data_IF_760168659896
#
_entry.id   IF_760168659896
#
_cell.length_a   1.000
_cell.length_b   1.000
_cell.length_c   1.000
_cell.angle_alpha   90.00
_cell.angle_beta   90.00
_cell.angle_gamma   90.00
#
_symmetry.space_group_name_H-M   'P 1'
#
loop_
_entity.id
_entity.type
_entity.pdbx_description
1 polymer ?
#
# COMPACT_ATOMS: atom_id res chain seq x y z
N UNK A 1 -42.23 6.70 63.27
CA UNK A 1 -42.02 7.08 61.32
C UNK A 1 -40.77 6.06 60.84
N UNK A 2 -41.39 5.06 60.15
CA UNK A 2 -40.07 4.02 60.08
C UNK A 2 -39.71 3.70 58.43
N UNK A 3 -38.66 4.57 57.97
CA UNK A 3 -38.36 5.04 56.65
C UNK A 3 -36.50 5.02 56.73
N UNK A 4 -35.76 4.63 56.80
CA UNK A 4 -34.98 3.14 55.75
C UNK A 4 -33.81 3.24 56.25
N UNK A 5 -33.45 2.35 57.06
CA UNK A 5 -32.06 1.67 57.32
C UNK A 5 -31.33 1.10 56.23
N UNK A 6 -32.40 0.10 54.74
CA UNK A 6 -31.97 -0.25 54.09
C UNK A 6 -30.89 0.44 52.31
N UNK A 7 -31.90 1.74 52.30
CA UNK A 7 -31.12 2.58 51.42
C UNK A 7 -29.34 2.87 50.91
N UNK A 8 -29.05 3.10 52.62
CA UNK A 8 -27.64 4.04 53.21
C UNK A 8 -26.71 2.44 52.73
N UNK A 9 -26.91 1.10 53.08
CA UNK A 9 -26.15 0.06 52.65
C UNK A 9 -26.60 -0.56 51.11
N UNK A 10 -27.63 -0.13 50.43
CA UNK A 10 -27.20 -0.67 49.06
C UNK A 10 -26.59 0.57 48.10
N UNK A 11 -26.66 1.19 48.40
CA UNK A 11 -25.66 2.76 47.93
C UNK A 11 -24.89 2.46 47.78
N UNK A 12 -24.07 2.00 49.03
CA UNK A 12 -22.12 1.66 49.06
C UNK A 12 -22.11 0.58 48.47
N UNK A 13 -23.33 -0.85 48.61
CA UNK A 13 -22.55 -1.85 47.31
C UNK A 13 -23.06 -1.47 46.50
N UNK A 14 -23.30 -0.55 46.05
CA UNK A 14 -23.82 -0.13 44.35
C UNK A 14 -22.49 0.75 43.62
N UNK A 15 -21.92 1.50 44.97
CA UNK A 15 -20.68 2.25 44.54
C UNK A 15 -19.54 1.49 44.56
N UNK A 16 -19.49 0.35 45.08
CA UNK A 16 -18.41 -0.66 45.22
C UNK A 16 -18.19 -1.81 44.08
N UNK A 17 -19.49 -1.83 43.84
CA UNK A 17 -19.59 -3.04 42.54
C UNK A 17 -19.52 -1.84 41.34
N UNK A 18 -19.33 -0.71 41.15
CA UNK A 18 -18.77 0.32 40.15
C UNK A 18 -17.95 0.57 39.85
N UNK A 19 -16.95 0.24 41.67
CA UNK A 19 -15.35 0.73 41.32
C UNK A 19 -14.65 -0.57 41.62
N UNK A 20 -15.83 -1.86 41.02
CA UNK A 20 -14.57 -3.41 40.91
C UNK A 20 -15.12 -3.88 39.82
N UNK A 21 -14.70 -3.70 38.48
CA UNK A 21 -15.14 -3.99 37.40
C UNK A 21 -14.61 -3.15 36.21
N UNK A 22 -12.60 -3.19 36.32
CA UNK A 22 -11.86 -2.40 35.16
C UNK A 22 -10.50 -2.57 35.40
N UNK A 23 -10.36 -3.74 36.13
CA UNK A 23 -8.93 -4.09 35.79
C UNK A 23 -9.01 -4.37 34.29
N UNK A 24 -8.76 -3.25 33.47
CA UNK A 24 -8.23 -3.45 32.28
C UNK A 24 -7.55 -4.26 32.03
N UNK A 25 -7.65 -5.65 31.39
CA UNK A 25 -6.36 -6.40 30.52
C UNK A 25 -5.41 -4.76 30.11
N UNK A 26 -4.22 -4.46 30.33
CA UNK A 26 -3.68 -3.68 29.88
C UNK A 26 -3.30 -4.92 29.33
N UNK A 27 -3.37 -5.01 27.84
CA UNK A 27 -3.07 -6.13 27.06
C UNK A 27 -1.29 -5.67 26.85
N UNK A 28 -0.51 -6.53 26.99
CA UNK A 28 0.95 -6.84 27.42
C UNK A 28 1.55 -6.07 25.79
N UNK A 29 1.02 -5.90 24.75
CA UNK A 29 1.57 -5.16 23.70
C UNK A 29 0.83 -3.87 23.70
N UNK A 30 0.04 -2.82 24.19
CA UNK A 30 0.40 -1.59 24.15
C UNK A 30 1.55 -0.85 24.68
N UNK A 31 2.18 -0.06 23.86
CA UNK A 31 3.94 0.42 23.84
C UNK A 31 3.44 2.21 23.63
N UNK A 32 4.14 2.57 24.46
CA UNK A 32 4.57 4.05 24.42
C UNK A 32 5.19 4.65 23.75
N UNK A 33 5.05 5.21 22.48
CA UNK A 33 5.35 6.19 21.67
C UNK A 33 5.97 7.61 21.84
N UNK A 34 7.04 7.91 21.80
CA UNK A 34 7.52 9.65 21.80
C UNK A 34 7.95 10.24 20.44
N UNK A 35 7.38 11.39 20.15
CA UNK A 35 8.55 11.92 19.19
C UNK A 35 8.43 13.05 19.97
N UNK A 36 10.12 13.50 19.33
CA UNK A 36 10.02 15.40 19.98
C UNK A 36 10.72 15.44 18.46
N UNK A 37 10.20 16.97 17.69
CA UNK A 37 10.67 17.42 16.98
C UNK A 37 11.07 18.47 17.56
N UNK A 38 12.56 19.41 16.72
CA UNK A 38 12.78 20.76 17.31
C UNK A 38 13.74 21.53 15.99
N UNK A 39 13.07 21.18 15.44
CA UNK A 39 13.56 21.97 13.84
C UNK A 39 13.44 23.08 14.07
N UNK A 40 14.33 24.04 13.71
CA UNK A 40 14.37 25.62 13.67
C UNK A 40 13.15 25.84 12.84
N UNK A 41 13.20 25.20 11.58
CA UNK A 41 11.32 25.93 10.54
C UNK A 41 9.81 24.74 11.27
N UNK A 42 9.85 24.54 12.19
CA UNK A 42 8.20 24.54 12.68
C UNK A 42 7.50 25.90 12.80
N UNK A 43 7.57 26.96 11.77
CA UNK A 43 6.52 27.99 11.75
C UNK A 43 5.91 27.54 10.82
N UNK A 44 6.10 26.49 9.54
CA UNK A 44 5.28 26.77 8.69
C UNK A 44 4.02 25.51 8.48
N UNK A 45 3.40 25.18 9.41
CA UNK A 45 2.24 24.51 9.80
C UNK A 45 2.29 23.20 10.56
N UNK A 46 1.19 22.59 10.60
CA UNK A 46 1.45 21.38 11.50
C UNK A 46 1.35 20.11 10.71
N UNK A 47 2.57 19.02 11.22
CA UNK A 47 3.26 17.90 11.55
C UNK A 47 2.10 16.69 11.11
N UNK A 48 2.30 15.87 10.35
CA UNK A 48 1.31 14.61 10.18
C UNK A 48 2.21 13.06 10.85
N UNK A 49 1.42 12.34 11.43
CA UNK A 49 1.76 11.06 11.93
C UNK A 49 0.94 10.44 10.79
N UNK A 50 1.50 9.50 10.24
CA UNK A 50 0.47 8.51 9.34
C UNK A 50 0.76 7.29 9.75
N UNK A 51 0.22 6.88 10.52
CA UNK A 51 0.20 5.16 10.96
C UNK A 51 -0.34 4.44 9.88
N UNK A 52 0.26 3.22 9.71
CA UNK A 52 0.13 2.27 8.82
C UNK A 52 -0.08 0.65 9.92
N UNK A 53 -1.39 0.38 10.11
CA UNK A 53 -1.55 -0.91 10.38
C UNK A 53 -2.41 -2.24 9.69
N UNK A 54 -2.09 -3.44 10.15
CA UNK A 54 -2.81 -4.17 9.51
C UNK A 54 -4.27 -4.50 9.40
N UNK A 55 -5.28 -3.43 9.94
CA UNK A 55 -6.48 -3.13 9.42
C UNK A 55 -7.18 -2.19 9.04
N UNK A 56 -6.42 -0.79 9.20
CA UNK A 56 -6.19 0.42 8.67
C UNK A 56 -5.11 1.59 8.85
N UNK A 57 -5.38 2.62 8.33
CA UNK A 57 -4.16 3.59 7.86
C UNK A 57 -5.09 4.90 8.75
N UNK A 58 -4.26 5.63 9.98
CA UNK A 58 -4.66 6.57 10.25
C UNK A 58 -4.25 7.84 9.95
N UNK A 59 -4.46 8.59 10.43
CA UNK A 59 -3.10 9.97 10.02
C UNK A 59 -3.87 11.02 11.19
N UNK A 60 -2.71 11.75 11.94
CA UNK A 60 -2.67 12.15 13.29
C UNK A 60 -1.85 13.69 12.78
N UNK A 61 -2.67 14.65 13.11
CA UNK A 61 -2.13 15.99 13.22
C UNK A 61 -1.49 16.09 14.47
N UNK A 62 -0.14 16.52 14.48
CA UNK A 62 0.81 17.07 15.75
C UNK A 62 0.66 18.16 16.29
N UNK A 63 0.34 18.85 16.82
CA UNK A 63 0.55 20.23 17.58
C UNK A 63 2.16 20.46 17.98
N UNK A 64 2.24 21.54 17.37
CA UNK A 64 3.32 22.37 17.07
C UNK A 64 3.29 23.36 18.53
N UNK A 65 4.09 23.68 19.40
CA UNK A 65 4.43 24.95 20.50
C UNK A 65 4.82 26.38 19.72
N UNK A 66 4.42 27.22 20.42
CA UNK A 66 4.60 28.60 19.52
C UNK A 66 6.30 28.46 19.77
N UNK A 67 7.25 28.15 20.23
CA UNK A 67 8.44 27.99 20.11
C UNK A 67 9.03 26.81 18.83
N UNK A 68 7.99 26.57 18.38
CA UNK A 68 8.41 25.26 17.03
C UNK A 68 8.49 24.06 17.77
N UNK A 69 8.41 23.36 18.87
CA UNK A 69 8.64 22.13 19.49
C UNK A 69 7.81 21.23 19.19
N UNK A 70 7.65 20.38 18.59
CA UNK A 70 6.51 19.30 18.37
C UNK A 70 6.63 18.01 19.86
N UNK A 71 5.63 17.87 19.82
CA UNK A 71 5.99 16.77 21.31
C UNK A 71 4.59 16.07 21.11
N UNK A 72 4.90 14.42 20.58
CA UNK A 72 4.15 13.59 20.74
C UNK A 72 3.73 12.74 21.45
N UNK A 73 2.95 11.85 22.37
CA UNK A 73 2.60 11.05 23.11
C UNK A 73 1.80 10.61 23.10
N UNK A 74 1.28 9.11 22.46
CA UNK A 74 0.60 8.21 22.44
C UNK A 74 0.77 6.60 22.73
N UNK A 75 -0.10 5.84 23.30
CA UNK A 75 0.54 4.63 23.60
C UNK A 75 -0.31 3.10 22.03
N UNK A 76 0.60 3.39 21.37
CA UNK A 76 -0.06 1.61 20.50
C UNK A 76 0.12 -0.02 20.51
N UNK A 77 -0.92 -0.34 20.28
CA UNK A 77 -0.77 -1.60 20.06
C UNK A 77 0.03 -1.89 19.10
N UNK A 78 1.41 -2.46 19.29
CA UNK A 78 2.51 -2.47 18.31
C UNK A 78 2.10 -3.82 17.50
N UNK A 79 1.53 -5.17 18.15
CA UNK A 79 1.45 -5.97 17.19
C UNK A 79 0.38 -5.60 15.74
N UNK A 80 -0.23 -4.85 15.93
CA UNK A 80 -1.05 -4.35 14.62
C UNK A 80 -0.19 -3.12 13.90
N UNK A 81 0.94 -2.76 14.25
CA UNK A 81 1.27 -1.42 13.26
C UNK A 81 2.55 -1.84 12.80
N UNK A 82 2.62 -1.74 11.61
CA UNK A 82 3.59 -2.23 10.57
C UNK A 82 4.72 -1.12 10.14
N UNK A 83 4.14 0.67 9.94
CA UNK A 83 5.02 1.69 9.83
C UNK A 83 4.55 2.74 9.99
N UNK A 84 5.06 3.74 10.58
CA UNK A 84 4.74 5.15 11.00
C UNK A 84 5.80 6.23 9.77
N UNK A 85 4.67 7.26 9.50
CA UNK A 85 5.53 8.48 7.99
C UNK A 85 5.17 9.68 9.04
N UNK A 86 6.67 10.13 9.38
CA UNK A 86 6.00 11.31 9.79
C UNK A 86 6.63 12.37 8.41
N UNK A 87 5.47 13.32 8.71
CA UNK A 87 5.19 14.45 7.61
C UNK A 87 5.33 15.80 7.99
N UNK A 88 5.87 16.89 7.33
CA UNK A 88 5.65 18.40 7.62
C UNK A 88 4.59 18.76 6.98
N UNK A 89 4.38 19.85 6.82
CA UNK A 89 3.18 20.71 6.71
C UNK A 89 2.49 20.55 5.42
N UNK A 90 4.17 20.57 4.39
CA UNK A 90 3.85 20.60 3.05
C UNK A 90 3.62 18.97 2.59
N UNK A 91 3.65 17.93 3.47
CA UNK A 91 3.51 16.44 3.13
C UNK A 91 4.77 15.70 2.91
N UNK A 92 5.51 16.59 2.82
CA UNK A 92 7.36 16.09 2.78
C UNK A 92 8.13 15.06 3.61
N UNK A 93 8.31 13.75 3.39
CA UNK A 93 8.63 12.99 3.98
C UNK A 93 10.04 12.93 5.68
N UNK A 94 9.75 13.77 6.59
CA UNK A 94 10.90 13.65 7.32
C UNK A 94 11.04 12.50 8.05
N UNK A 95 10.57 11.73 8.29
CA UNK A 95 11.58 10.45 8.65
C UNK A 95 10.38 8.98 8.66
N UNK A 96 10.50 7.84 8.02
CA UNK A 96 9.59 6.41 8.49
C UNK A 96 10.31 6.14 9.59
N UNK A 97 9.74 4.98 10.26
CA UNK A 97 9.86 4.43 11.55
C UNK A 97 9.13 3.20 11.40
N UNK A 98 10.20 1.76 11.61
CA UNK A 98 9.62 0.83 11.89
C UNK A 98 9.82 0.51 13.19
N UNK A 99 8.34 -0.08 13.69
CA UNK A 99 8.81 -0.48 14.93
C UNK A 99 9.24 -1.89 15.14
N UNK A 100 10.24 -2.11 16.26
CA UNK A 100 10.92 -3.20 16.61
C UNK A 100 9.64 -3.38 17.78
N UNK A 101 9.28 -4.89 17.19
CA UNK A 101 7.89 -5.24 18.07
C UNK A 101 8.42 -6.07 19.65
N UNK A 102 9.70 -6.22 19.82
CA UNK A 102 10.47 -6.56 20.75
C UNK A 102 10.68 -5.52 22.04
N UNK A 103 10.77 -4.20 21.40
CA UNK A 103 11.41 -3.04 22.19
C UNK A 103 9.95 -2.82 23.66
N UNK A 104 10.58 -2.10 24.18
CA UNK A 104 9.27 -1.59 25.40
C UNK A 104 8.79 -0.01 24.88
N UNK A 105 10.00 0.70 24.66
CA UNK A 105 9.51 1.71 24.26
C UNK A 105 9.79 2.77 23.09
N UNK A 106 9.57 3.37 22.87
CA UNK A 106 9.58 4.12 21.12
C UNK A 106 9.89 5.40 21.22
N UNK A 107 10.89 5.69 20.71
CA UNK A 107 11.06 7.17 20.52
C UNK A 107 12.22 7.95 19.54
N UNK A 108 11.39 8.87 18.75
CA UNK A 108 12.02 9.81 17.48
C UNK A 108 12.54 11.23 18.26
N UNK A 109 13.69 11.74 18.35
CA UNK A 109 14.35 12.78 18.87
C UNK A 109 14.61 13.56 17.46
N UNK A 110 14.08 14.51 16.77
CA UNK A 110 14.63 14.93 15.96
C UNK A 110 15.10 16.72 15.65
N UNK A 111 15.96 17.40 15.53
CA UNK A 111 16.72 18.24 15.48
C UNK A 111 17.49 18.55 14.21
N UNK A 112 18.12 20.07 14.09
CA UNK A 112 18.54 20.37 12.65
C UNK A 112 20.12 19.60 12.99
N UNK A 113 20.49 19.04 14.04
CA UNK A 113 22.02 18.34 14.22
C UNK A 113 22.02 17.19 14.29
N UNK A 114 21.16 16.50 14.96
CA UNK A 114 20.85 14.85 15.67
C UNK A 114 19.77 14.34 15.08
N UNK A 115 19.67 13.11 14.74
CA UNK A 115 18.43 12.34 14.79
C UNK A 115 19.02 10.68 15.96
N UNK A 116 18.08 10.95 17.18
CA UNK A 116 17.94 10.19 17.92
C UNK A 116 17.32 9.43 18.14
N UNK A 117 16.97 7.76 18.09
CA UNK A 117 15.94 6.84 17.33
C UNK A 117 16.25 6.06 18.85
N UNK A 118 14.88 5.29 19.09
CA UNK A 118 15.01 4.37 20.13
C UNK A 118 13.76 3.28 19.75
N UNK A 119 14.60 2.01 19.84
CA UNK A 119 13.16 0.80 19.57
C UNK A 119 12.62 0.73 18.28
N UNK A 120 13.28 1.20 17.45
CA UNK A 120 12.69 1.32 15.93
C UNK A 120 14.18 0.71 15.40
N UNK A 121 13.40 -0.30 13.71
CA UNK A 121 14.40 -0.93 12.99
C UNK A 121 15.15 0.15 12.29
N UNK A 122 16.12 -0.80 11.91
CA UNK A 122 16.94 0.18 10.97
C UNK A 122 17.68 1.94 11.57
N UNK A 123 17.94 1.86 12.81
CA UNK A 123 18.54 3.00 13.16
C UNK A 123 19.45 3.48 12.62
N UNK A 124 21.03 2.92 12.61
CA UNK A 124 22.26 3.16 11.62
C UNK A 124 21.44 3.87 10.65
N UNK A 125 20.82 3.10 9.11
CA UNK A 125 20.71 3.68 8.11
C UNK A 125 20.10 4.90 8.33
N UNK A 126 18.68 5.23 8.93
CA UNK A 126 17.93 5.85 8.92
C UNK A 126 18.75 7.41 9.55
N UNK A 127 19.75 7.38 10.66
CA UNK A 127 20.41 8.12 10.83
C UNK A 127 21.67 8.63 9.67
N UNK A 128 22.05 8.08 9.09
CA UNK A 128 23.02 8.44 8.01
C UNK A 128 22.25 8.66 6.97
N UNK A 129 21.17 8.06 5.85
CA UNK A 129 20.03 8.82 5.18
C UNK A 129 19.98 10.64 5.63
N UNK A 130 19.73 10.30 7.05
CA UNK A 130 19.49 11.73 7.74
C UNK A 130 20.50 13.41 7.76
N UNK A 131 21.82 12.29 7.53
CA UNK A 131 22.99 13.45 7.30
C UNK A 131 23.16 13.53 5.93
N UNK A 132 22.74 12.58 4.57
CA UNK A 132 22.96 12.39 3.53
C UNK A 132 22.16 13.29 2.73
N UNK A 133 20.90 13.32 3.19
CA UNK A 133 19.70 13.94 2.40
C UNK A 133 19.81 15.30 1.77
N UNK A 134 20.92 16.22 2.66
CA UNK A 134 21.23 17.10 2.40
C UNK A 134 22.56 17.48 1.36
N UNK A 135 23.05 16.65 1.15
CA UNK A 135 23.93 16.54 0.01
C UNK A 135 23.44 16.77 -1.43
N UNK A 136 24.83 15.95 -2.56
CA UNK A 136 24.40 16.46 -4.10
C UNK A 136 23.60 15.41 -3.83
N UNK A 137 23.05 15.08 -5.10
CA UNK A 137 21.84 14.12 -5.36
C UNK A 137 22.90 13.02 -6.18
N UNK A 138 23.77 13.11 -6.46
CA UNK A 138 24.78 12.04 -7.00
C UNK A 138 24.97 11.23 -5.63
N UNK A 139 25.54 11.67 -4.39
CA UNK A 139 25.58 11.41 -3.29
C UNK A 139 24.50 10.18 -2.51
N UNK A 140 23.59 11.64 -2.68
CA UNK A 140 22.37 10.27 -2.39
C UNK A 140 21.66 9.31 -2.92
N UNK A 141 21.85 9.42 -4.35
CA UNK A 141 22.28 8.87 -5.60
C UNK A 141 23.01 7.02 -4.82
N UNK A 142 23.79 7.37 -4.60
CA UNK A 142 24.96 6.31 -4.22
C UNK A 142 25.06 5.64 -2.74
N UNK A 143 24.24 6.81 -1.70
CA UNK A 143 24.07 6.12 -0.32
C UNK A 143 22.90 5.22 -1.31
N UNK A 144 22.11 5.44 -1.26
CA UNK A 144 20.21 5.01 -1.59
C UNK A 144 20.93 3.65 -2.40
N UNK A 145 21.67 3.32 -3.32
CA UNK A 145 22.28 2.24 -4.30
C UNK A 145 22.48 1.48 -3.37
N UNK A 146 23.82 1.66 -2.52
CA UNK A 146 24.46 1.22 -1.85
C UNK A 146 23.60 0.57 -0.45
N UNK A 147 22.23 0.94 -0.15
CA UNK A 147 21.44 0.13 0.76
C UNK A 147 20.29 -0.07 0.45
N UNK A 148 20.39 -0.41 -0.86
CA UNK A 148 18.92 -0.75 -2.04
C UNK A 148 18.40 -2.40 -1.23
N UNK A 149 19.33 -3.14 -0.40
CA UNK A 149 18.64 -4.13 0.25
C UNK A 149 17.68 -4.18 1.22
N UNK A 150 18.16 -3.37 2.07
CA UNK A 150 17.10 -2.27 3.36
C UNK A 150 16.11 -2.18 3.07
N UNK A 151 14.81 -2.41 3.76
CA UNK A 151 13.35 -1.98 3.66
C UNK A 151 13.05 -0.58 3.89
N UNK A 152 13.76 -0.21 4.18
CA UNK A 152 13.48 1.41 4.45
C UNK A 152 14.04 2.39 3.07
N UNK A 153 14.60 2.11 2.17
CA UNK A 153 15.39 2.39 1.00
C UNK A 153 14.54 2.89 -0.09
N UNK A 154 13.41 1.96 -0.14
CA UNK A 154 12.58 2.65 -1.10
C UNK A 154 11.73 4.13 -0.55
N UNK A 155 11.08 3.91 0.78
CA UNK A 155 10.78 5.36 1.06
C UNK A 155 11.67 5.93 1.25
N UNK A 156 13.08 6.23 1.17
CA UNK A 156 14.09 7.43 0.91
C UNK A 156 14.41 7.45 -0.49
N UNK A 157 14.34 6.58 -1.24
CA UNK A 157 14.58 6.96 -3.05
C UNK A 157 13.19 7.62 -3.16
N UNK A 158 11.85 7.38 -2.77
CA UNK A 158 10.43 8.53 -3.21
C UNK A 158 10.75 9.30 -2.60
N UNK A 159 11.19 9.80 -1.12
CA UNK A 159 11.92 11.67 -0.84
C UNK A 159 12.68 11.95 -1.23
N UNK A 160 13.60 11.43 -1.81
CA UNK A 160 14.38 12.05 -3.43
C UNK A 160 14.17 12.16 -4.40
N UNK A 161 13.09 11.52 -4.82
CA UNK A 161 12.38 12.01 -6.09
C UNK A 161 11.45 13.33 -6.01
N UNK A 162 11.02 13.25 -5.03
CA UNK A 162 10.19 14.42 -4.66
C UNK A 162 11.16 15.80 -4.46
N UNK A 163 12.27 15.54 -3.73
CA UNK A 163 13.22 16.54 -3.88
C UNK A 163 13.88 17.22 -5.11
N UNK A 164 14.30 15.96 -5.79
CA UNK A 164 14.98 16.25 -7.31
C UNK A 164 13.81 16.17 -8.44
N UNK A 165 12.92 16.70 -8.18
CA UNK A 165 11.65 16.70 -9.40
C UNK A 165 12.33 16.84 -10.95
N UNK A 166 12.83 18.00 -10.81
CA UNK A 166 13.79 18.24 -11.75
C UNK A 166 15.15 18.06 -12.25
N UNK A 167 15.69 17.34 -12.05
CA UNK A 167 16.80 16.75 -11.26
C UNK A 167 17.57 16.35 -13.16
N UNK A 168 19.14 16.33 -13.26
CA UNK A 168 19.32 15.91 -14.15
C UNK A 168 19.20 13.83 -14.42
N UNK A 169 18.85 13.17 -13.47
CA UNK A 169 19.12 11.63 -13.17
C UNK A 169 17.77 11.18 -12.99
N UNK A 170 16.73 11.94 -13.60
CA UNK A 170 15.42 11.28 -14.07
C UNK A 170 14.98 9.55 -13.87
N UNK A 171 16.21 9.15 -14.86
CA UNK A 171 16.02 7.96 -15.79
C UNK A 171 16.81 7.27 -14.27
N UNK A 172 17.99 7.41 -13.63
CA UNK A 172 18.61 6.88 -12.44
C UNK A 172 17.60 6.71 -10.91
N UNK A 173 16.82 7.72 -10.68
CA UNK A 173 15.97 7.48 -9.66
C UNK A 173 15.10 6.69 -9.92
N UNK A 174 14.05 6.91 -11.24
CA UNK A 174 12.97 5.62 -11.68
C UNK A 174 13.09 4.39 -11.67
N UNK A 175 14.73 3.87 -11.87
CA UNK A 175 15.59 2.70 -12.27
C UNK A 175 15.23 2.05 -10.86
N UNK A 176 16.14 3.10 -10.10
CA UNK A 176 16.47 2.48 -8.36
C UNK A 176 15.11 2.03 -8.14
N UNK A 177 14.12 3.49 -7.95
CA UNK A 177 12.95 3.58 -7.25
C UNK A 177 11.79 2.17 -7.79
N UNK A 178 12.29 1.31 -9.18
CA UNK A 178 11.25 0.66 -9.90
C UNK A 178 12.08 -1.26 -9.25
N UNK A 179 13.14 -1.15 -9.09
CA UNK A 179 14.11 -2.44 -8.72
C UNK A 179 13.68 -2.46 -7.07
N UNK A 180 13.87 -1.03 -6.68
CA UNK A 180 13.21 -1.31 -5.42
C UNK A 180 11.66 -1.64 -4.80
N UNK A 181 10.95 -1.11 -5.61
CA UNK A 181 9.33 -1.70 -5.37
C UNK A 181 9.33 -2.87 -5.97
N UNK A 182 9.50 -3.55 -6.55
CA UNK A 182 10.29 -5.18 -6.83
C UNK A 182 10.26 -5.83 -5.42
N UNK A 183 11.54 -5.32 -5.30
CA UNK A 183 12.64 -6.08 -4.53
C UNK A 183 11.47 -6.16 -2.92
N UNK A 184 10.71 -4.95 -2.89
CA UNK A 184 10.34 -4.72 -1.38
C UNK A 184 8.87 -4.81 -1.94
N UNK A 185 8.01 -5.63 -2.40
CA UNK A 185 6.75 -5.37 -3.19
C UNK A 185 5.97 -4.94 -1.48
N UNK A 186 5.85 -6.02 -0.74
CA UNK A 186 4.89 -5.83 0.62
C UNK A 186 5.27 -4.54 1.64
N UNK A 187 6.22 -3.80 1.65
CA UNK A 187 6.39 -2.25 1.90
C UNK A 187 5.15 -2.02 0.62
N UNK A 188 5.89 -1.70 -0.66
CA UNK A 188 4.99 -0.96 -1.99
C UNK A 188 3.91 -1.32 -2.04
N UNK A 189 3.22 -2.67 -1.29
CA UNK A 189 1.83 -2.72 -1.28
C UNK A 189 0.80 -1.96 0.46
N UNK A 190 1.94 -2.15 1.47
CA UNK A 190 1.55 -1.67 2.46
C UNK A 190 1.11 0.08 1.88
N UNK A 191 2.13 0.72 0.82
CA UNK A 191 2.19 2.06 1.11
C UNK A 191 0.89 2.47 0.13
N UNK A 192 0.54 1.59 -0.33
CA UNK A 192 -0.91 1.65 -1.29
C UNK A 192 -1.10 2.72 -2.18
N UNK A 193 -0.62 3.04 -3.68
CA UNK A 193 -0.83 3.40 -4.93
C UNK A 193 -0.05 4.90 -4.19
N UNK A 194 0.10 5.66 -3.49
CA UNK A 194 1.02 7.01 -2.98
C UNK A 194 2.17 7.17 -4.30
N UNK A 195 2.99 6.18 -3.72
CA UNK A 195 4.58 6.12 -5.04
C UNK A 195 3.98 5.91 -6.15
N UNK A 196 2.91 6.19 -6.98
CA UNK A 196 3.02 5.82 -8.07
C UNK A 196 2.28 7.36 -9.30
N UNK A 197 2.39 8.26 -8.33
CA UNK A 197 1.74 9.51 -8.89
C UNK A 197 3.67 10.55 -8.99
N UNK A 198 4.24 10.50 -10.33
CA UNK A 198 3.08 11.57 -11.18
C UNK A 198 3.51 12.00 -12.46
N UNK A 199 4.53 10.78 -13.02
CA UNK A 199 4.86 10.82 -14.50
C UNK A 199 4.75 10.02 -15.85
N UNK A 200 4.09 9.04 -15.65
CA UNK A 200 3.57 8.15 -16.64
C UNK A 200 2.57 7.87 -17.12
N UNK A 201 1.96 8.00 -18.02
CA UNK A 201 0.57 7.91 -18.70
C UNK A 201 -0.01 6.05 -18.93
N UNK A 202 1.00 5.34 -17.98
CA UNK A 202 1.03 3.80 -17.90
C UNK A 202 0.86 3.17 -16.86
N UNK A 203 1.20 3.62 -15.56
CA UNK A 203 1.23 3.19 -14.41
C UNK A 203 -0.13 3.33 -13.36
N UNK A 204 -0.43 1.98 -12.62
CA UNK A 204 -1.24 2.14 -11.70
C UNK A 204 -1.45 0.73 -11.83
N UNK A 205 -2.47 -0.11 -10.75
CA UNK A 205 -2.82 -1.45 -10.77
C UNK A 205 -4.49 -1.60 -11.24
N UNK A 206 -4.61 -2.36 -12.47
CA UNK A 206 -5.80 -2.01 -13.23
C UNK A 206 -5.91 -3.31 -12.49
N UNK A 207 -5.82 -3.75 -11.50
CA UNK A 207 -6.23 -5.32 -11.64
C UNK A 207 -6.14 -5.52 -9.38
N UNK A 208 -7.73 -5.32 -8.49
CA UNK A 208 -7.95 -4.94 -7.35
C UNK A 208 -6.49 -5.92 -6.20
N UNK A 209 -6.09 -5.15 -5.77
CA UNK A 209 -5.15 -6.11 -4.74
C UNK A 209 -5.08 -7.15 -3.93
N UNK A 210 -6.95 -7.69 -3.68
CA UNK A 210 -7.41 -8.74 -3.39
C UNK A 210 -7.88 -9.21 -4.36
N UNK A 211 -8.75 -10.11 -4.89
CA UNK A 211 -10.04 -10.84 -5.78
C UNK A 211 -10.65 -12.04 -4.98
N UNK A 212 -11.67 -12.27 -5.61
CA UNK A 212 -12.45 -13.26 -5.68
C UNK A 212 -12.22 -13.70 -6.72
N UNK A 213 -11.94 -15.20 -6.98
CA UNK A 213 -11.46 -15.93 -7.85
C UNK A 213 -12.40 -17.13 -7.65
N UNK A 214 -13.18 -16.93 -9.12
CA UNK A 214 -14.32 -17.48 -8.98
C UNK A 214 -13.28 -19.55 -9.31
N UNK A 215 -13.94 -20.16 -8.52
CA UNK A 215 -13.61 -21.33 -8.38
C UNK A 215 -12.76 -21.39 -7.19
N UNK A 216 -12.25 -20.72 -6.50
CA UNK A 216 -11.14 -20.63 -5.69
C UNK A 216 -12.51 -20.35 -4.07
N UNK A 217 -12.05 -20.83 -2.83
CA UNK A 217 -13.18 -19.60 -1.89
C UNK A 217 -12.38 -19.23 -1.13
N UNK A 218 -11.04 -18.55 -1.45
CA UNK A 218 -10.45 -17.49 -0.69
C UNK A 218 -9.97 -16.65 -1.55
N UNK A 219 -9.56 -15.17 -0.88
CA UNK A 219 -9.11 -14.02 -1.96
C UNK A 219 -7.72 -14.61 -1.40
N UNK A 220 -7.33 -13.92 -2.99
CA UNK A 220 -6.19 -13.96 -3.57
C UNK A 220 -4.89 -12.84 -4.16
N UNK A 221 -3.86 -12.94 -3.46
CA UNK A 221 -3.20 -11.79 -4.14
C UNK A 221 -2.58 -11.39 -5.27
N UNK A 222 -2.73 -10.92 -6.13
CA UNK A 222 -2.03 -10.69 -7.67
C UNK A 222 -0.81 -11.35 -7.89
N UNK A 223 -0.12 -11.67 -6.77
CA UNK A 223 1.38 -11.77 -6.88
C UNK A 223 1.36 -13.75 -6.88
N UNK A 224 0.55 -13.72 -5.87
CA UNK A 224 0.71 -15.36 -5.48
C UNK A 224 -0.16 -15.91 -6.91
N UNK A 225 -0.52 -15.43 -7.53
CA UNK A 225 -1.74 -15.29 -8.96
C UNK A 225 -0.61 -15.37 -9.97
N UNK A 226 0.12 -14.08 -10.41
CA UNK A 226 0.92 -13.88 -11.24
C UNK A 226 2.34 -15.35 -11.05
N UNK A 227 2.40 -15.68 -9.73
CA UNK A 227 3.72 -16.56 -10.00
C UNK A 227 5.17 -16.32 -10.47
N UNK A 228 5.69 -17.32 -10.82
CA UNK A 228 6.94 -17.15 -11.77
C UNK A 228 6.94 -16.39 -12.70
N UNK A 229 5.75 -15.73 -13.37
CA UNK A 229 5.52 -15.82 -14.90
C UNK A 229 6.32 -14.15 -15.04
N UNK A 230 6.66 -13.62 -16.31
CA UNK A 230 7.14 -12.38 -16.67
C UNK A 230 6.05 -11.23 -16.29
N UNK A 231 4.80 -12.32 -17.04
CA UNK A 231 3.90 -10.97 -17.22
C UNK A 231 2.39 -11.69 -17.54
N UNK A 232 1.08 -11.40 -17.02
CA UNK A 232 0.08 -11.61 -17.80
C UNK A 232 -0.97 -11.13 -18.58
N UNK A 233 -1.53 -11.40 -18.78
CA UNK A 233 -2.66 -11.39 -19.93
C UNK A 233 -4.03 -10.95 -19.34
N UNK A 234 -4.46 -9.14 -19.59
CA UNK A 234 -5.71 -9.01 -18.98
C UNK A 234 -7.16 -8.89 -19.77
N UNK A 235 -8.07 -9.16 -19.73
CA UNK A 235 -9.32 -9.08 -20.35
C UNK A 235 -10.15 -8.05 -19.31
N UNK A 236 -10.13 -6.61 -19.16
CA UNK A 236 -11.06 -6.02 -18.94
C UNK A 236 -12.35 -5.65 -19.72
N UNK A 237 -13.63 -6.14 -18.63
CA UNK A 237 -14.81 -5.95 -19.16
C UNK A 237 -16.32 -5.84 -18.60
N UNK A 238 -17.28 -5.23 -18.58
CA UNK A 238 -19.03 -5.35 -18.30
C UNK A 238 -19.42 -6.08 -18.90
N UNK A 239 -19.86 -7.15 -17.73
CA UNK A 239 -20.64 -8.24 -18.62
C UNK A 239 -22.67 -7.72 -18.25
N UNK A 240 -23.11 -8.18 -19.30
CA UNK A 240 -24.89 -7.58 -19.32
C UNK A 240 -24.99 -9.45 -19.16
N UNK A 241 -26.42 -9.61 -18.91
CA UNK A 241 -26.80 -10.50 -19.14
C UNK A 241 -26.43 -11.08 -20.94
N UNK A 242 -26.96 -10.03 -21.47
CA UNK A 242 -26.59 -10.12 -23.24
C UNK A 242 -25.17 -10.95 -23.54
N UNK A 243 -24.05 -9.66 -22.50
CA UNK A 243 -22.40 -10.20 -23.38
C UNK A 243 -21.93 -11.37 -22.35
N UNK A 244 -22.49 -12.25 -21.91
CA UNK A 244 -22.12 -13.62 -21.72
C UNK A 244 -22.54 -14.71 -22.97
N UNK A 245 -23.17 -14.45 -23.58
CA UNK A 245 -22.97 -14.79 -25.29
C UNK A 245 -21.86 -14.26 -26.12
N UNK A 246 -21.52 -13.35 -25.97
CA UNK A 246 -19.83 -12.38 -26.52
C UNK A 246 -18.95 -13.52 -25.59
N UNK A 247 -18.90 -13.20 -24.48
CA UNK A 247 -17.94 -13.79 -23.77
C UNK A 247 -17.71 -15.17 -24.39
N UNK A 248 -18.60 -15.93 -24.52
CA UNK A 248 -18.38 -17.54 -25.37
C UNK A 248 -17.49 -17.37 -26.20
N UNK A 249 -17.57 -16.12 -27.18
CA UNK A 249 -16.89 -16.73 -28.32
C UNK A 249 -15.21 -16.49 -28.08
N UNK A 250 -14.80 -15.02 -26.98
CA UNK A 250 -13.10 -15.14 -26.59
C UNK A 250 -12.55 -16.11 -25.86
N UNK A 251 -13.48 -17.25 -25.65
CA UNK A 251 -13.08 -18.66 -25.17
C UNK A 251 -11.94 -19.21 -26.11
N UNK A 252 -11.55 -19.06 -27.87
CA UNK A 252 -10.86 -19.43 -28.50
C UNK A 252 -9.91 -18.45 -27.95
N UNK A 253 -9.52 -17.31 -27.76
CA UNK A 253 -8.85 -16.38 -27.09
C UNK A 253 -7.99 -16.73 -26.08
N UNK A 254 -8.30 -17.18 -24.87
CA UNK A 254 -8.08 -18.01 -23.69
C UNK A 254 -7.45 -19.11 -24.35
N UNK A 255 -7.73 -19.94 -25.00
CA UNK A 255 -7.33 -21.24 -25.02
C UNK A 255 -6.14 -20.97 -26.23
N UNK A 256 -5.98 -19.62 -26.79
CA UNK A 256 -4.43 -19.24 -27.56
C UNK A 256 -3.28 -18.77 -26.59
N UNK A 257 -4.06 -17.95 -25.85
CA UNK A 257 -3.02 -18.04 -24.52
C UNK A 257 -2.58 -18.91 -23.56
N UNK A 258 -3.04 -20.03 -23.17
CA UNK A 258 -2.79 -21.09 -22.25
C UNK A 258 -1.86 -21.70 -23.56
N UNK A 259 -2.03 -21.86 -24.80
CA UNK A 259 -1.10 -22.81 -25.36
C UNK A 259 -0.04 -21.94 -25.83
N UNK A 260 0.14 -20.31 -25.49
CA UNK A 260 1.49 -19.76 -25.61
C UNK A 260 2.07 -19.97 -24.43
N UNK A 261 1.36 -20.52 -23.12
CA UNK A 261 2.14 -20.83 -21.79
C UNK A 261 2.18 -19.20 -21.06
N UNK A 262 0.97 -18.34 -21.70
CA UNK A 262 0.67 -16.83 -20.76
C UNK A 262 -0.71 -17.10 -20.14
N UNK A 263 -0.78 -16.50 -18.77
CA UNK A 263 -1.61 -16.71 -17.92
C UNK A 263 -2.44 -15.65 -18.29
N UNK A 264 -3.85 -16.11 -18.28
CA UNK A 264 -5.18 -14.84 -18.56
C UNK A 264 -6.02 -15.00 -17.72
N UNK A 265 -6.58 -13.67 -17.37
CA UNK A 265 -7.58 -13.26 -16.63
C UNK A 265 -8.56 -12.58 -17.00
N UNK A 266 -9.71 -12.26 -16.68
CA UNK A 266 -10.58 -11.09 -16.57
C UNK A 266 -11.02 -10.63 -15.44
N UNK A 267 -10.78 -9.40 -15.50
CA UNK A 267 -11.18 -8.55 -14.82
C UNK A 267 -12.76 -8.40 -15.28
N UNK A 268 -13.52 -8.10 -14.22
CA UNK A 268 -15.23 -8.13 -14.58
C UNK A 268 -15.29 -6.90 -13.77
N UNK A 269 -16.28 -5.57 -14.14
CA UNK A 269 -16.46 -4.29 -13.27
C UNK A 269 -17.82 -4.31 -12.79
N UNK A 270 -18.27 -5.68 -12.70
CA UNK A 270 -19.66 -6.24 -12.22
C UNK A 270 -19.71 -6.29 -10.91
N UNK A 271 -20.28 -6.00 -9.81
CA UNK A 271 -20.11 -5.96 -8.11
C UNK A 271 -20.11 -7.85 -8.03
N UNK A 272 -20.90 -8.57 -9.14
CA UNK A 272 -20.74 -10.17 -8.75
C UNK A 272 -20.29 -10.68 -10.22
N UNK A 273 -19.94 -11.84 -9.69
CA UNK A 273 -19.84 -12.89 -11.07
C UNK A 273 -21.65 -13.03 -12.00
N UNK A 274 -21.51 -12.86 -12.79
CA UNK A 274 -23.05 -13.13 -13.72
C UNK A 274 -23.43 -14.93 -13.62
N UNK A 275 -24.54 -15.27 -13.08
CA UNK A 275 -24.86 -16.24 -12.65
C UNK A 275 -24.86 -17.53 -13.80
N UNK A 276 -24.61 -16.94 -15.20
CA UNK A 276 -24.23 -17.78 -16.88
C UNK A 276 -23.01 -17.95 -16.63
N UNK A 277 -22.05 -17.72 -15.86
CA UNK A 277 -20.70 -17.90 -16.03
C UNK A 277 -20.23 -18.68 -14.94
N UNK A 278 -21.25 -19.02 -13.74
CA UNK A 278 -21.04 -19.96 -12.38
C UNK A 278 -20.62 -21.11 -12.91
N UNK A 279 -21.22 -21.64 -14.09
CA UNK A 279 -21.07 -23.01 -15.06
C UNK A 279 -19.66 -23.18 -14.66
N UNK A 280 -19.08 -23.88 -14.21
CA UNK A 280 -17.68 -24.79 -14.36
C UNK A 280 -17.51 -25.61 -15.57
N UNK A 281 -17.37 -25.05 -17.09
CA UNK A 281 -17.24 -25.35 -18.46
C UNK A 281 -15.55 -26.12 -18.07
N UNK A 282 -16.09 -27.39 -18.68
CA UNK A 282 -15.10 -28.41 -18.15
C UNK A 282 -13.68 -28.06 -19.38
N UNK A 283 -12.31 -28.36 -19.17
CA UNK A 283 -11.55 -27.88 -20.28
C UNK A 283 -10.65 -27.20 -20.42
N UNK A 284 -11.20 -25.49 -19.60
CA UNK A 284 -10.63 -24.03 -19.69
C UNK A 284 -10.47 -23.34 -18.05
N UNK A 285 -9.18 -23.09 -17.94
CA UNK A 285 -8.90 -22.34 -16.43
C UNK A 285 -9.66 -21.04 -16.67
N UNK A 286 -10.78 -21.15 -16.58
CA UNK A 286 -11.27 -19.42 -16.60
C UNK A 286 -11.27 -18.75 -14.97
N UNK A 287 -10.56 -17.63 -14.72
CA UNK A 287 -10.25 -16.85 -13.33
C UNK A 287 -11.14 -15.51 -14.26
N UNK A 288 -12.05 -15.19 -13.24
CA UNK A 288 -12.56 -13.86 -13.01
C UNK A 288 -12.40 -13.25 -11.33
N UNK A 289 -11.83 -11.89 -11.82
CA UNK A 289 -11.22 -11.11 -10.79
C UNK A 289 -12.54 -10.30 -10.83
N UNK A 290 -12.95 -10.28 -9.59
CA UNK A 290 -14.28 -9.31 -9.49
C UNK A 290 -13.84 -7.86 -9.09
N UNK A 291 -14.20 -6.86 -9.71
CA UNK A 291 -14.18 -5.30 -9.14
C UNK A 291 -14.77 -4.88 -8.21
N UNK A 292 -14.79 -6.04 -6.99
CA UNK A 292 -15.47 -5.03 -6.00
C UNK A 292 -15.69 -4.00 -5.36
N UNK A 293 -14.37 -3.17 -5.17
CA UNK A 293 -14.37 -1.77 -4.94
C UNK A 293 -14.48 -0.61 -5.55
N UNK A 294 -14.08 -0.74 -7.76
CA UNK A 294 -13.91 -0.16 -8.38
C UNK A 294 -12.96 0.43 -8.69
N UNK A 295 -11.87 -0.44 -8.39
CA UNK A 295 -10.17 0.03 -8.47
C UNK A 295 -10.10 0.30 -9.93
N UNK A 296 -10.46 -1.24 -10.65
CA UNK A 296 -10.16 -0.58 -11.93
C UNK A 296 -11.14 -0.23 -13.12
N UNK A 297 -12.50 -0.05 -12.33
CA UNK A 297 -13.17 1.19 -12.96
C UNK A 297 -12.89 2.42 -12.80
N UNK A 298 -11.60 2.71 -11.80
CA UNK A 298 -11.46 4.75 -11.04
C UNK A 298 -9.95 4.34 -12.37
N UNK A 299 -9.47 3.60 -12.68
CA UNK A 299 -8.57 3.33 -13.19
C UNK A 299 -8.68 2.95 -14.81
N UNK A 300 -9.25 3.06 -15.09
CA UNK A 300 -10.39 2.84 -16.46
C UNK A 300 -10.30 4.41 -17.46
N UNK A 301 -11.30 5.07 -15.63
CA UNK A 301 -11.33 6.25 -16.30
C UNK A 301 -10.58 7.70 -16.09
N UNK A 302 -9.55 7.84 -15.13
CA UNK A 302 -8.07 8.31 -15.03
C UNK A 302 -7.49 8.20 -16.73
N UNK A 303 -6.89 7.25 -16.98
CA UNK A 303 -6.87 6.74 -18.61
C UNK A 303 -7.36 6.85 -19.47
N UNK A 304 -8.75 7.38 -19.62
CA UNK A 304 -9.82 8.02 -20.59
C UNK A 304 -9.92 6.70 -21.16
N UNK A 305 -9.98 5.51 -21.03
CA UNK A 305 -9.89 4.13 -21.42
C UNK A 305 -11.25 4.07 -21.91
N UNK A 306 -12.23 4.62 -22.57
CA UNK A 306 -13.80 4.24 -22.78
C UNK A 306 -14.26 2.91 -23.39
N UNK A 307 -13.03 2.46 -24.59
CA UNK A 307 -13.91 1.34 -24.90
C UNK A 307 -13.41 -0.44 -24.01
N UNK A 308 -14.48 -0.72 -23.97
CA UNK A 308 -14.56 -2.48 -23.86
C UNK A 308 -14.89 -3.21 -24.11
N UNK A 309 -14.63 -4.38 -24.43
CA UNK A 309 -13.73 -4.80 -23.77
C UNK A 309 -12.25 -4.47 -23.94
N UNK A 310 -11.35 -4.19 -23.03
CA UNK A 310 -10.10 -3.74 -23.21
C UNK A 310 -8.95 -5.27 -22.78
N UNK A 311 -7.85 -5.15 -23.81
CA UNK A 311 -6.79 -6.44 -23.69
C UNK A 311 -5.42 -5.53 -22.64
N UNK A 312 -4.99 -6.23 -22.22
CA UNK A 312 -3.91 -5.85 -21.52
C UNK A 312 -2.62 -6.25 -21.16
N UNK A 313 -1.44 -6.63 -21.25
CA UNK A 313 -0.21 -7.43 -20.56
C UNK A 313 0.23 -6.50 -19.28
N UNK A 314 0.41 -6.90 -18.50
CA UNK A 314 0.67 -6.34 -16.95
C UNK A 314 2.04 -7.66 -16.81
N UNK A 315 2.74 -6.91 -16.13
CA UNK A 315 4.02 -7.16 -15.50
C UNK A 315 3.39 -8.08 -13.98
N UNK A 316 4.24 -8.72 -13.05
CA UNK A 316 4.22 -9.03 -11.98
C UNK A 316 4.11 -7.60 -10.75
N UNK A 317 4.51 -6.59 -11.34
CA UNK A 317 4.12 -5.30 -10.22
C UNK A 317 2.87 -4.61 -10.65
N UNK A 318 2.11 -5.23 -11.92
CA UNK A 318 0.85 -4.08 -12.20
C UNK A 318 0.66 -3.37 -13.21
N UNK A 319 2.41 -3.01 -13.71
CA UNK A 319 2.85 -2.11 -14.29
C UNK A 319 2.20 -2.63 -16.13
N UNK A 320 1.30 -1.68 -16.59
CA UNK A 320 0.59 -2.14 -18.01
C UNK A 320 1.71 -1.73 -18.99
N UNK A 321 2.51 -3.24 -19.81
CA UNK A 321 3.22 -2.85 -20.56
C UNK A 321 2.63 -2.40 -22.20
N UNK A 322 1.34 -2.78 -22.06
CA UNK A 322 0.81 -2.31 -23.73
C UNK A 322 -1.10 -2.71 -23.12
N UNK A 323 -1.92 -2.14 -24.02
CA UNK A 323 -3.10 -2.08 -23.96
C UNK A 323 -3.69 -1.87 -25.70
N UNK A 324 -4.75 -2.74 -25.88
CA UNK A 324 -5.47 -3.08 -26.91
C UNK A 324 -6.69 -3.06 -26.64
N UNK A 325 -7.86 -2.71 -27.64
CA UNK A 325 -9.22 -3.42 -28.14
C UNK A 325 -9.67 -3.95 -28.51
N UNK A 326 -8.46 -5.13 -29.08
CA UNK A 326 -8.89 -6.40 -29.44
C UNK A 326 -7.77 -7.23 -29.18
N UNK A 327 -8.25 -8.33 -29.34
CA UNK A 327 -7.63 -9.77 -28.79
C UNK A 327 -6.21 -10.13 -29.63
N UNK A 328 -7.00 -10.03 -31.03
CA UNK A 328 -5.24 -10.34 -31.76
C UNK A 328 -4.47 -9.95 -31.80
N UNK A 329 -4.67 -8.25 -31.42
CA UNK A 329 -3.09 -7.37 -31.62
C UNK A 329 -2.53 -8.26 -29.82
N UNK A 330 -3.22 -8.81 -29.36
CA UNK A 330 -2.41 -8.79 -27.69
C UNK A 330 -1.56 -10.39 -28.17
N UNK A 331 -2.31 -10.94 -28.72
CA UNK A 331 -1.76 -12.40 -29.10
C UNK A 331 -0.09 -12.30 -30.22
N UNK A 332 -0.95 -11.40 -31.40
CA UNK A 332 0.41 -10.97 -31.84
C UNK A 332 2.05 -10.42 -31.34
N UNK A 333 1.56 -9.35 -30.85
CA UNK A 333 2.38 -8.85 -29.58
C UNK A 333 3.23 -10.18 -29.12
N UNK A 334 2.42 -10.86 -28.07
CA UNK A 334 3.23 -11.95 -27.30
C UNK A 334 3.74 -13.04 -28.09
N UNK A 335 3.68 -13.61 -29.18
CA UNK A 335 4.20 -14.51 -30.27
C UNK A 335 5.65 -13.77 -31.14
N UNK A 336 5.12 -12.14 -30.88
CA UNK A 336 6.70 -11.13 -31.06
C UNK A 336 7.71 -11.29 -29.92
N UNK A 337 7.04 -11.26 -28.98
CA UNK A 337 8.12 -11.46 -27.63
C UNK A 337 9.07 -12.70 -27.76
N UNK A 338 8.37 -13.55 -27.86
CA UNK A 338 8.69 -14.95 -27.88
C UNK A 338 9.18 -15.95 -28.44
N UNK A 339 9.63 -15.21 -29.90
CA UNK A 339 10.86 -15.08 -30.51
C UNK A 339 12.06 -14.51 -30.83
#
# INVERSE_FOLDING_TARGET
MRIERGALGICLLVALLFCGCGRGHKSESVRPVKIVASHQDSESGPWYLLVYGAQSITMDTLEVSPKGKISYHEVFDLDTIDLFLLRNGEGRLQLPLFPDRDAETYSANISDKELSLKGLLYESLLKEWYAEREKSEEQLLDFLSAHSKESPTLLLVEDGMEQYQSGKNDQTWWSLFAQLARDQYDLAGLLGWRMAGDNSWNRGPVVPYSFVVSGMKDRVNFKDFVGKNRFVALNIMELSPQDSALFAKQKRYFHLLDSLGVSSYSVLLNDSLPKSLKTKSKGTKQYFLIDSIGQSQTFLKEQSIDELPTFMVVDSLQNIERSWSNPDSLINYIKQQKK
#
